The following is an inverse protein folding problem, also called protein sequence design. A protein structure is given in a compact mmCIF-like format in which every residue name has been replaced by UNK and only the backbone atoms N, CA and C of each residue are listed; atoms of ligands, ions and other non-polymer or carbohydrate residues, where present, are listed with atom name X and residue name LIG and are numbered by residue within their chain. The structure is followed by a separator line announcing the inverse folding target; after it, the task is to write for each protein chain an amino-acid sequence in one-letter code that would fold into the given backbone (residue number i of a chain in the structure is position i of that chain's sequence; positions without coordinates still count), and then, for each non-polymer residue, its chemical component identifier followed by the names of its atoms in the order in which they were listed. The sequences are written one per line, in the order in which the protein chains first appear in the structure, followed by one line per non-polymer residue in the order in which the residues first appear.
data_IF_841824870218
#
_entry.id   IF_841824870218
#
_cell.length_a   1.000
_cell.length_b   1.000
_cell.length_c   1.000
_cell.angle_alpha   90.00
_cell.angle_beta   90.00
_cell.angle_gamma   90.00
#
_symmetry.space_group_name_H-M   'P 1'
#
loop_
_entity.id
_entity.type
_entity.pdbx_description
1 polymer ?
#
# COMPACT_ATOMS: atom_id res chain seq x y z
N UNK A 1 12.32 18.26 -13.88
CA UNK A 1 13.34 17.48 -13.69
C UNK A 1 13.60 17.38 -12.08
N UNK A 2 13.65 15.96 -11.59
CA UNK A 2 14.60 15.41 -10.17
C UNK A 2 14.95 14.13 -10.34
N UNK A 3 15.25 13.72 -11.60
CA UNK A 3 15.89 12.40 -11.94
C UNK A 3 17.32 12.88 -11.27
N UNK A 4 17.52 11.83 -10.36
CA UNK A 4 18.90 11.59 -9.85
C UNK A 4 19.57 10.07 -9.34
N UNK A 5 21.22 10.07 -9.49
CA UNK A 5 20.94 8.55 -9.12
C UNK A 5 21.36 7.74 -8.07
N UNK A 6 20.72 6.72 -7.48
CA UNK A 6 19.87 5.95 -6.72
C UNK A 6 20.32 4.45 -6.30
N UNK A 7 19.53 3.89 -5.62
CA UNK A 7 19.32 2.99 -5.49
C UNK A 7 17.55 2.31 -4.96
N UNK A 8 17.55 1.39 -5.55
CA UNK A 8 16.14 0.52 -5.49
C UNK A 8 16.38 -0.80 -4.62
N UNK A 9 15.29 -0.71 -3.37
CA UNK A 9 15.09 -1.75 -2.81
C UNK A 9 13.94 -2.86 -2.67
N UNK A 10 13.68 -3.63 -2.63
CA UNK A 10 12.45 -4.77 -2.76
C UNK A 10 11.57 -5.03 -1.72
N UNK A 11 10.85 -5.65 -0.76
CA UNK A 11 10.55 -6.11 -0.03
C UNK A 11 9.02 -6.39 0.20
N UNK A 12 9.13 -7.87 1.27
CA UNK A 12 7.09 -8.17 0.97
C UNK A 12 7.03 -8.77 1.98
N UNK A 13 5.81 -8.82 2.54
CA UNK A 13 5.31 -9.30 3.64
C UNK A 13 4.10 -9.51 3.71
N UNK A 14 3.65 -10.38 4.93
CA UNK A 14 1.92 -10.74 5.21
C UNK A 14 1.46 -9.41 5.54
N UNK A 15 0.76 -8.54 5.41
CA UNK A 15 -0.27 -7.57 6.46
C UNK A 15 -1.41 -8.54 6.65
N UNK A 16 -1.48 -8.93 7.70
CA UNK A 16 -2.92 -9.24 8.18
C UNK A 16 -4.08 -8.18 8.53
N UNK A 17 -5.41 -8.67 9.16
CA UNK A 17 -6.18 -7.94 9.44
C UNK A 17 -6.72 -6.74 8.51
N UNK A 18 -5.80 -6.55 7.37
CA UNK A 18 -6.36 -5.60 6.82
C UNK A 18 -7.37 -5.10 5.30
N UNK A 19 -7.71 -6.44 4.95
CA UNK A 19 -8.70 -6.99 4.19
C UNK A 19 -9.40 -8.04 4.22
N UNK A 20 -10.90 -8.11 3.66
CA UNK A 20 -11.12 -9.64 3.70
C UNK A 20 -12.08 -9.76 2.33
N UNK A 21 -12.33 -10.77 1.45
CA UNK A 21 -13.11 -11.18 0.58
C UNK A 21 -14.76 -10.61 0.58
N UNK A 22 -14.69 -9.56 0.15
CA UNK A 22 -16.76 -9.23 -0.19
C UNK A 22 -17.34 -10.35 -0.78
N UNK A 23 -16.59 -10.96 -1.21
CA UNK A 23 -17.47 -12.62 -2.67
C UNK A 23 -16.59 -13.59 -2.18
N UNK A 24 -16.88 -14.35 -0.81
CA UNK A 24 -16.52 -16.05 -1.02
C UNK A 24 -17.11 -16.44 -1.55
N UNK A 25 -18.42 -16.77 -1.72
CA UNK A 25 -18.58 -17.64 -2.41
C UNK A 25 -18.44 -18.04 -3.70
N UNK A 26 -18.15 -16.96 -4.64
CA UNK A 26 -17.40 -16.90 -5.50
C UNK A 26 -16.23 -17.20 -5.62
N UNK A 27 -15.25 -17.15 -4.93
CA UNK A 27 -14.33 -17.81 -4.65
C UNK A 27 -14.41 -18.69 -4.39
N UNK A 28 -15.15 -19.60 -3.22
CA UNK A 28 -15.10 -20.91 -3.54
C UNK A 28 -15.34 -21.91 -4.57
N UNK A 29 -15.90 -21.12 -5.54
CA UNK A 29 -16.60 -22.16 -7.13
C UNK A 29 -15.24 -21.76 -7.88
N UNK A 30 -13.97 -21.75 -7.27
CA UNK A 30 -12.91 -21.65 -8.02
C UNK A 30 -12.33 -23.28 -7.91
N UNK A 31 -11.61 -23.59 -8.85
CA UNK A 31 -11.63 -25.07 -8.89
C UNK A 31 -10.51 -25.57 -7.26
N UNK A 32 -10.70 -26.21 -6.89
CA UNK A 32 -9.78 -26.86 -5.59
C UNK A 32 -8.53 -26.58 -5.24
N UNK A 33 -8.29 -27.86 -6.98
CA UNK A 33 -7.12 -27.22 -6.75
C UNK A 33 -6.17 -25.85 -7.51
N UNK A 34 -6.61 -25.29 -7.70
CA UNK A 34 -6.17 -24.01 -7.61
C UNK A 34 -6.30 -22.79 -6.42
N UNK A 35 -7.50 -23.17 -5.44
CA UNK A 35 -7.63 -22.75 -4.29
C UNK A 35 -6.19 -23.58 -3.57
N UNK A 36 -5.79 -24.22 -3.09
CA UNK A 36 -5.11 -25.39 -2.35
C UNK A 36 -3.05 -24.70 -2.71
N UNK A 37 -3.38 -23.60 -3.85
CA UNK A 37 -1.74 -23.30 -3.81
C UNK A 37 -2.00 -21.51 -2.97
N UNK A 38 -3.17 -21.58 -2.17
CA UNK A 38 -3.09 -20.16 -1.11
C UNK A 38 -3.52 -20.37 -0.29
N UNK A 39 -3.10 -19.50 0.81
CA UNK A 39 -3.09 -19.80 2.22
C UNK A 39 -4.68 -19.36 2.50
N UNK A 40 -5.57 -18.33 1.80
CA UNK A 40 -6.54 -18.02 2.29
C UNK A 40 -6.90 -17.28 1.16
N UNK A 41 -8.03 -16.78 1.08
CA UNK A 41 -9.42 -16.35 0.17
C UNK A 41 -9.01 -14.37 -0.36
N UNK A 42 -7.46 -14.05 0.24
CA UNK A 42 -7.58 -12.51 0.42
C UNK A 42 -5.88 -12.75 0.45
N UNK A 43 -5.29 -11.97 -0.60
CA UNK A 43 -4.28 -11.80 -0.45
C UNK A 43 -3.33 -10.65 0.66
N UNK A 44 -3.06 -11.39 1.38
CA UNK A 44 -2.01 -10.72 2.38
C UNK A 44 -0.88 -10.28 1.86
N UNK A 45 -0.28 -10.46 0.85
CA UNK A 45 1.36 -9.81 0.67
C UNK A 45 1.43 -8.60 0.16
N UNK A 46 1.96 -7.99 0.89
CA UNK A 46 2.38 -6.67 0.72
C UNK A 46 4.23 -6.43 0.22
N UNK A 47 4.03 -5.92 -1.23
CA UNK A 47 5.37 -5.85 -1.77
C UNK A 47 5.51 -4.09 -1.61
N UNK A 48 6.77 -3.85 -1.38
CA UNK A 48 7.45 -2.50 -0.92
C UNK A 48 8.25 -2.67 -1.71
N UNK A 49 8.37 -1.47 -3.03
CA UNK A 49 10.09 -0.80 -3.33
C UNK A 49 10.21 0.45 -3.01
N UNK A 50 11.67 0.94 -2.62
CA UNK A 50 12.01 1.50 -1.33
C UNK A 50 12.99 2.29 -2.98
N UNK A 51 12.80 3.52 -3.00
CA UNK A 51 13.75 4.31 -3.33
C UNK A 51 14.60 5.21 -2.90
N UNK A 52 15.91 5.34 -3.11
CA UNK A 52 17.56 6.25 -2.21
C UNK A 52 17.88 6.54 -3.00
N UNK A 53 18.90 7.64 -2.70
CA UNK A 53 20.05 8.37 -2.89
C UNK A 53 20.97 7.35 -3.23
N UNK A 54 22.24 7.47 -3.72
CA UNK A 54 23.56 6.87 -3.35
C UNK A 54 23.87 7.49 -2.09
N UNK A 55 23.60 8.33 -1.39
CA UNK A 55 24.14 8.18 0.14
C UNK A 55 22.62 7.83 0.98
N UNK A 56 21.89 7.22 0.88
CA UNK A 56 21.19 6.43 1.62
C UNK A 56 19.62 7.59 2.24
N UNK A 57 19.72 8.53 1.55
CA UNK A 57 18.35 9.50 2.31
C UNK A 57 17.43 8.78 1.39
N UNK A 58 15.85 8.87 2.00
CA UNK A 58 15.01 8.19 1.34
C UNK A 58 14.24 9.25 0.00
N UNK A 59 14.21 8.46 -1.00
CA UNK A 59 13.81 9.39 -2.33
C UNK A 59 11.87 9.15 -1.96
N UNK A 60 11.39 8.07 -2.11
CA UNK A 60 10.35 7.59 -1.69
C UNK A 60 9.95 6.20 -2.05
N UNK A 61 8.55 5.95 -1.92
CA UNK A 61 8.42 4.48 -2.64
C UNK A 61 7.19 4.10 -3.15
N UNK A 62 7.07 2.92 -3.53
CA UNK A 62 5.62 2.43 -4.07
C UNK A 62 5.21 1.36 -2.98
N UNK A 63 4.12 1.22 -2.97
CA UNK A 63 3.84 -0.27 -2.31
C UNK A 63 2.21 -0.71 -3.02
N UNK A 64 2.69 -2.07 -3.17
CA UNK A 64 1.23 -2.74 -3.85
C UNK A 64 0.97 -3.88 -2.22
N UNK A 65 -0.91 -3.56 -2.66
CA UNK A 65 -1.37 -4.89 -1.23
C UNK A 65 -2.96 -4.58 -1.66
N UNK A 66 -3.66 -5.57 -1.97
CA UNK A 66 -4.69 -5.73 -2.39
C UNK A 66 -5.89 -5.94 -1.11
N UNK A 67 -6.69 -4.25 -1.71
CA UNK A 67 -7.88 -3.60 -0.89
C UNK A 67 -8.23 -2.32 -1.22
N UNK A 68 -9.83 -2.47 -1.21
CA UNK A 68 -10.41 -1.32 -1.68
C UNK A 68 -10.67 -0.20 -1.22
N UNK A 69 -10.19 0.78 -1.62
CA UNK A 69 -10.61 1.98 -0.93
C UNK A 69 -11.73 2.44 -0.98
N UNK A 70 -12.66 1.84 0.19
CA UNK A 70 -14.07 1.81 0.34
C UNK A 70 -14.37 2.55 1.86
N UNK A 71 -12.96 2.84 2.47
CA UNK A 71 -13.16 2.85 3.94
C UNK A 71 -14.34 4.33 4.72
N UNK A 72 -14.22 5.41 3.56
CA UNK A 72 -14.53 6.14 3.17
C UNK A 72 -16.09 5.63 3.08
N UNK A 73 -17.10 5.56 3.54
CA UNK A 73 -18.59 5.12 3.26
C UNK A 73 -19.49 5.83 1.90
N UNK A 74 -20.68 5.99 1.09
CA UNK A 74 -21.05 6.49 -0.09
C UNK A 74 -21.52 7.90 0.84
N UNK A 75 -21.86 7.66 1.83
CA UNK A 75 -22.67 8.89 2.76
C UNK A 75 -21.71 10.02 3.05
N UNK A 76 -20.25 9.94 2.68
CA UNK A 76 -18.95 11.22 2.51
C UNK A 76 -19.49 11.92 1.66
N UNK A 77 -19.40 13.22 2.35
CA UNK A 77 -19.08 14.24 0.93
C UNK A 77 -17.85 14.94 1.09
N UNK A 78 -16.62 14.71 1.70
CA UNK A 78 -15.74 15.61 1.52
C UNK A 78 -14.57 14.43 0.54
N UNK A 79 -13.76 15.57 0.08
CA UNK A 79 -12.90 14.02 -0.83
C UNK A 79 -11.76 14.29 0.12
N UNK A 80 -11.07 12.76 -0.66
CA UNK A 80 -10.34 12.18 0.67
C UNK A 80 -10.07 11.30 -0.60
N UNK A 81 -8.06 10.75 -0.21
CA UNK A 81 -7.55 9.79 -0.63
C UNK A 81 -7.76 8.51 -0.03
N UNK A 82 -9.06 8.24 1.00
CA UNK A 82 -9.08 6.84 1.84
C UNK A 82 -8.23 6.31 2.20
N UNK A 83 -7.78 4.88 2.76
CA UNK A 83 -7.14 4.07 3.39
C UNK A 83 -6.08 4.29 2.95
N UNK A 84 -5.85 3.79 1.69
CA UNK A 84 -4.38 4.20 0.43
C UNK A 84 -3.68 5.25 0.93
N UNK A 85 -4.61 6.68 0.51
CA UNK A 85 -3.91 7.98 0.70
C UNK A 85 -3.74 8.31 2.44
N UNK A 86 -4.38 8.25 3.16
CA UNK A 86 -3.84 7.95 4.99
C UNK A 86 -2.81 7.22 4.63
N UNK A 87 -2.38 6.38 4.29
CA UNK A 87 -1.39 5.19 4.42
C UNK A 87 0.01 6.32 4.22
N UNK A 88 -0.44 6.69 2.59
CA UNK A 88 0.64 7.44 1.68
C UNK A 88 1.24 8.65 3.04
N UNK A 89 -0.23 9.43 3.14
CA UNK A 89 0.29 10.53 3.87
C UNK A 89 1.18 10.38 5.30
N UNK A 90 0.78 8.95 5.92
CA UNK A 90 1.66 8.88 6.27
C UNK A 90 3.05 8.45 6.62
N UNK A 91 3.10 7.85 5.68
CA UNK A 91 4.74 7.47 5.28
C UNK A 91 5.21 8.48 4.66
N UNK A 92 4.64 9.55 4.01
CA UNK A 92 5.18 10.83 3.40
C UNK A 92 5.72 11.41 4.51
N UNK A 93 4.93 12.31 5.99
CA UNK A 93 4.99 12.68 7.56
C UNK A 93 5.87 12.20 8.27
N UNK A 94 6.32 10.88 7.79
CA UNK A 94 7.71 9.78 8.54
C UNK A 94 8.71 10.19 7.91
N UNK A 95 8.97 10.15 6.44
CA UNK A 95 9.81 10.74 5.98
C UNK A 95 10.65 12.09 5.85
N UNK A 96 9.66 12.91 5.74
CA UNK A 96 9.82 14.46 5.78
C UNK A 96 9.76 15.21 7.15
N UNK A 97 9.23 14.25 7.80
CA UNK A 97 9.54 14.85 9.65
C UNK A 97 8.20 15.65 10.09
N UNK A 98 7.72 15.44 11.52
CA UNK A 98 6.46 16.17 12.09
C UNK A 98 6.26 17.64 11.21
N UNK A 99 7.36 18.24 11.18
CA UNK A 99 6.88 19.74 11.37
C UNK A 99 6.68 19.90 10.10
N UNK A 100 7.05 18.79 8.54
CA UNK A 100 6.45 19.30 7.40
C UNK A 100 4.86 19.17 7.39
N UNK A 101 4.48 20.25 6.07
CA UNK A 101 3.37 20.38 5.98
C UNK A 101 2.22 19.15 4.92
N UNK A 102 1.64 18.72 5.09
CA UNK A 102 1.28 17.07 4.38
C UNK A 102 1.37 18.01 3.18
N UNK A 103 1.65 17.35 1.94
CA UNK A 103 1.81 17.20 0.39
C UNK A 103 3.02 18.27 0.03
N UNK A 104 3.67 18.62 1.36
CA UNK A 104 5.10 19.42 0.65
C UNK A 104 5.86 18.40 1.44
N UNK A 105 7.49 18.45 0.49
CA UNK A 105 8.35 17.10 0.70
C UNK A 105 9.52 17.97 -0.07
N UNK A 106 10.59 17.36 0.21
CA UNK A 106 11.95 16.98 -1.17
C UNK A 106 12.04 15.87 -1.53
#
# INVERSE_FOLDING_TARGET
ESLQPGNIYVASGDLADANINRSPYAYDNNPQVEKDQYKTNTDTEMVLLKFTTTDGKVLGSVNWFPVHCTSMYNNNTYISGDNKGYAGYLMEKTFNGPDTLPGTGS
#
